data_IF_681222164983
#
_entry.id   IF_681222164983
#
_cell.length_a   1.000
_cell.length_b   1.000
_cell.length_c   1.000
_cell.angle_alpha   90.00
_cell.angle_beta   90.00
_cell.angle_gamma   90.00
#
_symmetry.space_group_name_H-M   'P 1'
#
loop_
_entity.id
_entity.type
_entity.pdbx_description
1 polymer ?
#
# COMPACT_ATOMS: atom_id res chain seq x y z
N UNK A 1 2.89 -21.73 7.26
CA UNK A 1 2.38 -19.99 6.45
C UNK A 1 0.97 -19.78 6.49
N UNK A 2 0.10 -20.37 6.62
CA UNK A 2 -1.45 -20.41 6.73
C UNK A 2 -1.23 -19.33 8.22
N UNK A 3 -1.14 -19.36 8.95
CA UNK A 3 -1.07 -18.61 10.21
C UNK A 3 -0.87 -17.16 10.19
N UNK A 4 -0.26 -16.84 9.08
CA UNK A 4 0.05 -15.46 8.53
C UNK A 4 -0.68 -14.45 7.99
N UNK A 5 -1.90 -15.38 7.70
CA UNK A 5 -3.49 -15.06 6.19
C UNK A 5 -3.89 -14.15 7.31
N UNK A 6 -4.43 -13.84 8.67
CA UNK A 6 -4.86 -13.73 9.42
C UNK A 6 -4.43 -12.46 10.26
N UNK A 7 -3.24 -12.33 10.23
CA UNK A 7 -2.67 -11.47 10.72
C UNK A 7 -2.43 -9.99 9.93
N UNK A 8 -2.77 -9.36 11.06
CA UNK A 8 -3.08 -7.40 10.42
C UNK A 8 -2.56 -6.86 10.88
N UNK A 9 -1.63 -5.79 10.10
CA UNK A 9 -0.90 -4.86 10.40
C UNK A 9 0.21 -4.65 9.38
N UNK A 10 1.46 -4.12 10.05
CA UNK A 10 2.76 -3.55 9.48
C UNK A 10 4.19 -4.44 9.84
N UNK A 11 4.61 -5.81 8.98
CA UNK A 11 5.28 -6.76 9.61
C UNK A 11 6.36 -7.28 9.22
N UNK A 12 7.30 -7.67 9.43
CA UNK A 12 8.09 -8.63 9.25
C UNK A 12 8.49 -9.64 10.28
N UNK A 13 8.43 -10.78 9.82
CA UNK A 13 8.67 -12.53 10.38
C UNK A 13 10.17 -12.98 10.09
N UNK A 14 10.72 -13.33 11.09
CA UNK A 14 11.63 -14.01 10.68
C UNK A 14 11.34 -15.75 11.55
N UNK A 15 11.85 -17.00 10.63
CA UNK A 15 11.34 -17.87 11.57
C UNK A 15 12.15 -19.26 11.29
N UNK A 16 12.49 -19.82 12.16
CA UNK A 16 13.19 -21.22 11.25
C UNK A 16 12.29 -22.17 11.84
N UNK A 17 11.99 -23.38 11.04
CA UNK A 17 11.07 -24.32 11.28
C UNK A 17 12.16 -25.90 11.11
N UNK A 18 12.15 -26.83 11.63
CA UNK A 18 12.99 -27.76 11.63
C UNK A 18 13.54 -28.57 10.38
N UNK A 19 14.58 -29.00 9.84
CA UNK A 19 15.16 -29.52 8.32
C UNK A 19 14.74 -28.01 7.18
N UNK A 20 14.75 -26.96 7.97
CA UNK A 20 14.43 -25.76 6.90
C UNK A 20 15.53 -24.54 7.41
N UNK A 21 16.17 -23.94 6.82
CA UNK A 21 16.88 -22.85 7.07
C UNK A 21 15.96 -21.53 7.40
N UNK A 22 16.66 -20.82 7.61
CA UNK A 22 15.87 -19.44 8.35
C UNK A 22 15.12 -18.73 7.14
N UNK A 23 14.39 -18.50 7.31
CA UNK A 23 13.28 -17.86 6.55
C UNK A 23 12.37 -16.06 6.86
N UNK A 24 12.76 -15.45 5.78
CA UNK A 24 11.86 -14.10 5.92
C UNK A 24 10.60 -13.98 5.01
N UNK A 25 9.54 -13.55 6.23
CA UNK A 25 8.12 -13.30 5.36
C UNK A 25 7.33 -12.15 5.65
N UNK A 26 7.16 -11.25 4.96
CA UNK A 26 6.27 -9.70 5.11
C UNK A 26 4.96 -9.81 5.10
N UNK A 27 4.11 -8.69 6.10
CA UNK A 27 3.01 -8.52 6.28
C UNK A 27 2.48 -8.81 4.64
N UNK A 28 0.66 -8.78 4.80
CA UNK A 28 0.12 -8.88 3.39
C UNK A 28 0.42 -7.73 1.99
N UNK A 29 1.14 -7.11 2.23
CA UNK A 29 0.89 -6.14 1.07
C UNK A 29 2.43 -5.46 0.98
N UNK A 30 3.37 -5.49 1.76
CA UNK A 30 4.47 -5.33 2.06
C UNK A 30 4.62 -3.75 2.29
N UNK A 31 3.90 -3.49 3.14
CA UNK A 31 4.10 -2.36 3.92
C UNK A 31 5.20 -2.29 5.05
N UNK A 32 6.04 -2.84 4.93
CA UNK A 32 7.05 -3.22 5.89
C UNK A 32 8.29 -3.81 4.72
N UNK A 33 8.76 -2.78 4.15
CA UNK A 33 9.60 -3.24 3.14
C UNK A 33 10.70 -3.75 3.37
N UNK A 34 10.96 -4.83 3.02
CA UNK A 34 12.27 -6.22 3.02
C UNK A 34 13.12 -5.94 1.96
N UNK A 35 14.24 -5.72 1.81
CA UNK A 35 15.09 -5.42 1.12
C UNK A 35 16.37 -6.41 1.19
N UNK A 36 16.87 -7.19 0.23
CA UNK A 36 18.11 -7.89 0.33
C UNK A 36 18.78 -8.01 -0.89
N UNK A 37 19.97 -8.96 -0.48
CA UNK A 37 21.17 -9.33 -1.44
C UNK A 37 20.98 -10.86 -1.54
N UNK A 38 20.65 -11.36 -2.81
CA UNK A 38 20.66 -13.13 -3.10
C UNK A 38 21.88 -13.81 -2.95
N UNK A 39 22.01 -14.95 -2.10
CA UNK A 39 22.66 -15.69 -2.36
C UNK A 39 24.11 -15.22 -0.82
N UNK A 40 23.57 -14.12 0.30
CA UNK A 40 24.52 -13.62 1.49
C UNK A 40 23.79 -13.11 2.46
N UNK A 41 22.63 -14.51 2.60
CA UNK A 41 21.91 -13.94 4.27
C UNK A 41 21.70 -12.21 4.40
N UNK A 42 21.66 -11.50 4.02
CA UNK A 42 21.77 -10.33 4.34
C UNK A 42 20.38 -9.40 4.04
N UNK A 43 19.33 -8.98 4.82
CA UNK A 43 18.24 -8.72 4.69
C UNK A 43 18.34 -7.35 5.50
N UNK A 44 17.15 -6.08 5.14
CA UNK A 44 17.16 -5.47 6.02
C UNK A 44 16.09 -4.46 5.52
N UNK A 45 15.33 -3.81 6.17
CA UNK A 45 13.95 -2.91 6.09
C UNK A 45 14.57 -1.56 4.99
N UNK A 46 15.88 -1.54 4.63
CA UNK A 46 16.10 0.03 3.95
C UNK A 46 16.64 -0.82 2.88
N UNK A 47 16.59 -0.67 1.44
CA UNK A 47 17.62 -0.87 1.05
C UNK A 47 19.01 -0.28 0.85
N UNK A 48 19.20 0.80 1.22
CA UNK A 48 20.93 1.41 1.32
C UNK A 48 21.66 0.83 2.42
N UNK A 49 20.31 0.67 3.91
CA UNK A 49 21.33 -0.23 4.47
C UNK A 49 21.77 -1.44 4.36
N UNK A 50 20.93 -2.02 3.48
CA UNK A 50 21.63 -3.64 3.09
C UNK A 50 22.88 -3.26 1.77
N UNK A 51 22.09 -2.44 0.93
CA UNK A 51 23.78 -2.03 0.02
C UNK A 51 25.02 -2.06 0.86
N UNK A 52 24.72 -1.19 1.58
CA UNK A 52 25.97 -0.13 2.62
C UNK A 52 26.78 -1.48 3.35
N UNK A 53 26.10 -2.57 3.88
CA UNK A 53 26.43 -3.79 4.52
C UNK A 53 27.61 -4.46 3.22
N UNK A 54 27.24 -4.54 2.28
CA UNK A 54 28.53 -5.15 1.64
C UNK A 54 28.96 -4.46 0.26
N UNK A 55 27.98 -3.59 -0.35
CA UNK A 55 28.53 -2.74 -1.50
C UNK A 55 29.12 -1.26 -1.36
N UNK A 56 28.06 -0.41 -0.79
CA UNK A 56 28.40 0.57 -0.51
C UNK A 56 28.57 1.50 -1.75
N UNK A 57 27.97 1.47 -2.93
CA UNK A 57 27.52 1.67 -4.02
C UNK A 57 26.47 2.67 -4.10
N UNK A 58 26.53 3.82 -5.02
CA UNK A 58 26.11 5.26 -5.62
C UNK A 58 24.80 4.50 -6.39
N UNK A 59 23.71 4.85 -5.73
CA UNK A 59 22.11 4.97 -6.49
C UNK A 59 22.45 5.60 -7.66
N UNK A 60 21.54 4.19 -8.28
CA UNK A 60 21.29 4.41 -9.88
C UNK A 60 20.63 5.58 -10.23
N UNK A 61 20.77 6.82 -11.41
CA UNK A 61 19.91 7.45 -11.46
C UNK A 61 18.57 7.10 -12.77
N UNK A 62 17.72 6.75 -12.01
CA UNK A 62 16.47 6.39 -12.90
C UNK A 62 15.54 6.78 -11.85
N UNK A 63 14.83 7.47 -13.47
CA UNK A 63 13.27 8.25 -12.93
C UNK A 63 12.30 7.45 -12.69
N UNK A 64 12.38 6.39 -11.74
CA UNK A 64 11.35 5.78 -11.67
C UNK A 64 10.22 6.34 -10.55
N UNK A 65 9.29 6.86 -10.56
CA UNK A 65 8.14 7.68 -10.12
C UNK A 65 7.23 6.72 -9.25
N UNK A 66 7.24 5.22 -9.76
CA UNK A 66 6.22 4.36 -9.35
C UNK A 66 6.66 2.75 -8.76
N UNK A 67 7.96 3.12 -7.88
CA UNK A 67 9.23 2.19 -7.81
C UNK A 67 9.67 1.54 -8.66
N UNK A 68 10.34 0.82 -8.83
CA UNK A 68 11.25 0.15 -9.72
C UNK A 68 10.97 -1.03 -10.41
N UNK A 69 11.41 -0.99 -11.97
CA UNK A 69 10.54 -2.26 -12.55
C UNK A 69 10.76 -3.44 -11.71
N UNK A 70 10.18 -4.51 -11.98
CA UNK A 70 9.83 -5.60 -11.23
C UNK A 70 10.07 -5.58 -9.74
N UNK A 71 11.33 -6.44 -9.58
CA UNK A 71 11.19 -6.32 -7.65
C UNK A 71 13.38 -5.78 -7.37
N UNK A 72 13.25 -4.99 -8.52
CA UNK A 72 14.30 -3.79 -8.48
C UNK A 72 14.35 -3.10 -7.34
N UNK A 73 15.76 -2.52 -7.62
CA UNK A 73 15.88 -0.53 -6.62
C UNK A 73 16.94 -0.19 -7.02
N UNK A 74 17.08 0.95 -6.63
CA UNK A 74 18.37 1.83 -7.30
C UNK A 74 20.07 1.26 -7.45
N UNK A 75 19.94 0.29 -6.15
CA UNK A 75 20.98 -0.22 -6.05
C UNK A 75 21.32 -1.59 -6.81
N UNK A 76 22.01 -2.09 -7.50
CA UNK A 76 22.51 -3.47 -8.66
C UNK A 76 21.80 -4.22 -7.54
N UNK A 77 22.61 -4.47 -6.38
CA UNK A 77 22.60 -6.37 -5.93
C UNK A 77 21.66 -6.22 -5.13
N UNK A 78 20.71 -5.04 -4.68
CA UNK A 78 19.58 -4.93 -4.11
C UNK A 78 18.38 -5.40 -4.45
N UNK A 79 17.38 -6.46 -4.16
CA UNK A 79 16.17 -6.57 -4.49
C UNK A 79 15.27 -6.66 -3.46
N UNK A 80 13.95 -6.39 -3.90
CA UNK A 80 12.60 -6.11 -2.64
C UNK A 80 11.98 -7.27 -2.52
N UNK A 81 11.94 -8.00 -1.69
CA UNK A 81 11.16 -9.08 -1.15
C UNK A 81 9.47 -8.36 -1.71
N UNK A 82 8.76 -8.74 -2.31
CA UNK A 82 7.40 -8.87 -2.61
C UNK A 82 6.19 -9.43 -1.89
N UNK A 83 5.59 -8.86 -2.26
CA UNK A 83 4.27 -9.52 -1.41
C UNK A 83 3.88 -11.02 -1.76
N UNK A 84 3.11 -11.90 -1.00
CA UNK A 84 3.15 -13.42 -1.55
C UNK A 84 4.30 -14.51 -1.74
N UNK A 85 5.39 -13.44 -1.40
CA UNK A 85 6.98 -14.18 -1.56
C UNK A 85 7.34 -14.47 0.15
N UNK A 86 8.50 -15.38 0.33
CA UNK A 86 8.79 -15.42 0.91
C UNK A 86 10.34 -15.62 0.83
N UNK A 87 11.44 -14.96 1.40
CA UNK A 87 12.73 -14.88 1.75
C UNK A 87 13.47 -16.55 2.10
N UNK A 88 13.90 -17.10 1.59
CA UNK A 88 14.66 -18.25 2.22
C UNK A 88 16.35 -17.55 2.46
N UNK A 89 16.91 -17.47 3.79
CA UNK A 89 17.96 -16.29 4.06
C UNK A 89 19.12 -17.27 3.91
N UNK A 90 18.84 -18.45 3.70
CA UNK A 90 20.47 -19.23 3.30
C UNK A 90 20.74 -19.16 1.70
N UNK A 91 19.63 -19.46 0.53
CA UNK A 91 19.62 -19.71 -0.32
C UNK A 91 19.54 -18.52 -0.91
N UNK A 92 19.47 -17.24 -0.50
CA UNK A 92 18.63 -16.08 -0.83
C UNK A 92 17.70 -16.32 -1.98
N UNK A 93 17.54 -17.28 -2.02
CA UNK A 93 16.15 -17.19 -3.05
C UNK A 93 14.40 -17.18 -2.50
N UNK A 94 13.73 -15.98 -3.53
CA UNK A 94 12.35 -16.43 -3.21
C UNK A 94 11.30 -17.52 -3.59
N UNK A 95 10.28 -17.71 -2.30
CA UNK A 95 9.65 -18.77 -2.95
C UNK A 95 8.37 -18.42 -2.93
N UNK A 96 7.31 -18.62 -3.83
CA UNK A 96 5.83 -18.29 -3.65
C UNK A 96 4.81 -18.55 -2.16
N UNK A 97 4.35 -18.68 -1.35
CA UNK A 97 3.65 -19.24 -0.49
C UNK A 97 2.44 -18.68 -0.37
N UNK A 98 1.69 -17.73 -1.45
CA UNK A 98 0.01 -17.58 -1.81
C UNK A 98 0.38 -17.31 -3.41
N UNK A 99 -1.22 -17.60 -3.72
CA UNK A 99 -2.27 -18.68 -3.62
C UNK A 99 -1.79 -19.91 -3.14
N UNK A 100 -2.62 -20.58 -2.36
CA UNK A 100 -2.10 -21.79 -1.95
C UNK A 100 -3.52 -22.78 -2.48
N UNK A 101 -4.75 -22.17 -3.27
CA UNK A 101 -5.69 -22.92 -3.63
C UNK A 101 -6.28 -22.05 -4.65
N UNK A 102 -6.89 -22.55 -5.62
CA UNK A 102 -8.00 -22.14 -6.41
C UNK A 102 -8.77 -20.97 -6.05
N UNK A 103 -8.83 -20.19 -6.83
CA UNK A 103 -9.91 -18.50 -6.57
C UNK A 103 -11.19 -19.60 -6.45
N UNK A 104 -12.12 -19.08 -5.63
CA UNK A 104 -13.55 -19.94 -5.65
C UNK A 104 -14.03 -17.97 -5.75
N UNK A 105 -14.81 -18.06 -6.78
CA UNK A 105 -15.89 -16.85 -6.67
C UNK A 105 -16.87 -16.99 -5.50
N UNK A 106 -16.96 -15.51 -4.48
CA UNK A 106 -18.24 -15.48 -4.00
C UNK A 106 -18.99 -14.52 -3.76
N UNK A 107 -19.91 -14.54 -3.17
CA UNK A 107 -21.27 -13.20 -3.42
C UNK A 107 -20.62 -12.05 -2.35
N UNK A 108 -21.52 -10.81 -2.54
CA UNK A 108 -21.00 -10.14 -1.30
C UNK A 108 -21.44 -10.23 0.28
N UNK A 109 -22.53 -10.98 0.22
CA UNK A 109 -22.78 -11.13 1.43
C UNK A 109 -21.78 -12.40 2.42
N UNK A 110 -21.28 -13.29 1.43
CA UNK A 110 -20.40 -14.66 2.27
C UNK A 110 -19.01 -13.67 2.60
N UNK A 111 -18.50 -12.17 1.63
CA UNK A 111 -17.65 -11.41 1.98
C UNK A 111 -17.71 -10.59 3.08
N UNK A 112 -18.81 -9.53 3.07
CA UNK A 112 -19.22 -8.41 3.78
C UNK A 112 -18.51 -8.35 5.61
N UNK A 113 -19.94 -9.37 5.97
CA UNK A 113 -19.42 -9.11 7.63
C UNK A 113 -18.18 -10.03 8.02
N UNK A 114 -18.04 -11.04 7.77
CA UNK A 114 -16.22 -11.69 8.15
C UNK A 114 -15.08 -11.08 7.96
N UNK A 115 -15.12 -9.69 6.75
CA UNK A 115 -14.19 -9.40 6.65
C UNK A 115 -14.47 -7.84 7.44
N UNK A 116 -15.62 -7.30 7.54
CA UNK A 116 -15.39 -5.66 8.36
C UNK A 116 -15.43 -6.16 10.06
N UNK A 117 -15.83 -7.74 10.26
CA UNK A 117 -15.20 -7.80 11.72
C UNK A 117 -13.97 -7.89 12.01
N UNK A 118 -13.51 -8.41 11.03
CA UNK A 118 -11.76 -8.88 11.03
C UNK A 118 -11.36 -6.81 10.93
N UNK A 119 -11.95 -6.75 10.40
CA UNK A 119 -10.98 -5.08 10.17
C UNK A 119 -11.35 -4.16 11.70
N UNK A 120 -12.68 -4.21 11.87
CA UNK A 120 -13.07 -3.84 13.04
C UNK A 120 -12.41 -4.48 14.55
N UNK A 121 -11.95 -5.73 14.45
CA UNK A 121 -11.55 -6.44 15.50
C UNK A 121 -9.98 -5.48 15.73
N UNK A 122 -9.16 -5.89 14.35
CA UNK A 122 -7.46 -4.83 14.07
C UNK A 122 -7.87 -3.79 14.72
N UNK A 123 -9.05 -2.77 14.42
CA UNK A 123 -8.86 -1.16 14.80
C UNK A 123 -9.00 -1.23 16.31
N UNK A 124 -10.33 -1.83 16.48
CA UNK A 124 -10.31 -2.11 18.50
C UNK A 124 -9.27 -2.15 18.85
N UNK A 125 -8.65 -3.56 18.66
CA UNK A 125 -7.51 -3.72 19.19
C UNK A 125 -5.93 -3.15 19.18
N UNK A 126 -5.95 -1.97 17.88
CA UNK A 126 -5.16 -1.15 18.26
C UNK A 126 -5.56 0.53 19.15
N UNK A 127 -6.94 0.72 18.97
CA UNK A 127 -7.14 1.69 19.76
C UNK A 127 -6.82 1.51 21.41
N UNK A 128 -6.50 0.21 21.99
CA UNK A 128 -6.00 0.08 23.20
C UNK A 128 -4.75 0.59 23.35
N UNK A 129 -4.49 0.62 22.72
CA UNK A 129 -2.94 0.63 22.25
C UNK A 129 -2.10 1.69 22.33
N UNK A 130 -3.32 2.48 21.39
CA UNK A 130 -2.37 4.36 20.81
C UNK A 130 -3.55 4.95 20.60
N UNK A 131 -3.61 5.98 20.27
CA UNK A 131 -4.09 7.16 19.83
C UNK A 131 -4.57 6.79 18.05
N UNK A 132 -5.57 6.88 17.16
CA UNK A 132 -5.77 6.33 16.18
C UNK A 132 -5.81 8.02 14.98
N UNK A 133 -4.94 8.09 14.20
CA UNK A 133 -5.10 8.98 13.36
C UNK A 133 -5.43 8.69 11.43
N UNK A 134 -6.50 8.52 11.45
CA UNK A 134 -7.02 8.46 9.87
C UNK A 134 -6.99 9.70 9.37
N UNK A 135 -6.29 9.53 7.55
CA UNK A 135 -5.76 9.99 6.60
C UNK A 135 -7.59 10.21 5.96
N UNK A 136 -8.16 10.93 6.67
CA UNK A 136 -9.53 10.95 5.69
C UNK A 136 -9.50 11.92 4.01
N UNK A 137 -10.28 11.55 3.42
CA UNK A 137 -10.63 12.07 1.78
C UNK A 137 -11.92 11.79 1.45
N UNK A 138 -12.72 12.88 0.73
CA UNK A 138 -14.06 12.39 -0.23
C UNK A 138 -13.82 10.93 -1.03
N UNK A 139 -12.76 9.82 -0.28
CA UNK A 139 -12.60 9.06 -1.51
C UNK A 139 -13.19 7.68 -0.37
N UNK A 140 -13.55 7.07 -1.25
CA UNK A 140 -14.32 5.23 -0.78
C UNK A 140 -13.69 4.75 0.15
N UNK A 141 -12.20 4.53 -0.19
CA UNK A 141 -10.97 3.72 1.22
C UNK A 141 -11.39 4.42 2.20
N UNK A 142 -11.23 5.56 2.54
CA UNK A 142 -11.00 6.21 3.63
C UNK A 142 -12.43 6.52 4.23
N UNK A 143 -13.21 6.79 3.77
CA UNK A 143 -14.58 6.63 4.45
C UNK A 143 -14.89 5.20 4.32
N UNK A 144 -14.26 3.91 3.62
CA UNK A 144 -15.05 2.31 4.08
C UNK A 144 -13.91 2.07 5.51
N UNK A 145 -13.02 2.78 5.58
CA UNK A 145 -12.19 3.00 7.10
C UNK A 145 -12.51 3.81 7.81
N UNK A 146 -12.96 4.89 7.50
CA UNK A 146 -13.99 5.36 9.22
C UNK A 146 -15.28 4.56 9.35
N UNK A 147 -15.96 4.13 8.52
CA UNK A 147 -17.05 3.58 8.52
C UNK A 147 -17.10 2.01 9.93
N UNK A 148 -15.80 1.24 9.53
CA UNK A 148 -16.16 0.37 9.92
C UNK A 148 -15.14 0.31 11.19
N UNK A 149 -14.40 2.17 11.74
CA UNK A 149 -13.84 2.68 12.66
C UNK A 149 -15.42 2.82 13.94
N UNK A 150 -16.02 3.32 12.99
CA UNK A 150 -17.92 4.11 13.73
C UNK A 150 -18.23 2.94 14.26
N UNK A 151 -18.75 1.98 13.53
CA UNK A 151 -19.51 0.30 13.02
C UNK A 151 -18.56 0.05 14.66
N UNK A 152 -17.25 0.09 14.79
CA UNK A 152 -16.73 -0.60 15.53
C UNK A 152 -16.85 -0.21 17.36
N UNK A 153 -16.96 1.01 17.69
CA UNK A 153 -17.21 2.34 18.39
C UNK A 153 -15.94 2.38 18.78
N UNK A 154 -15.28 2.78 17.80
CA UNK A 154 -13.38 3.27 17.97
C UNK A 154 -13.22 4.68 17.71
N UNK A 155 -12.64 5.00 18.56
CA UNK A 155 -12.36 6.45 18.98
C UNK A 155 -10.78 6.72 17.92
N UNK A 156 -11.12 7.81 16.99
CA UNK A 156 -9.62 8.29 16.35
C UNK A 156 -9.99 9.83 16.03
N UNK A 157 -9.11 10.49 15.54
CA UNK A 157 -8.77 11.91 14.93
C UNK A 157 -8.34 11.56 13.61
N UNK A 158 -8.81 12.54 12.76
CA UNK A 158 -8.93 12.55 10.88
C UNK A 158 -7.99 14.02 11.00
N UNK A 159 -7.32 13.79 9.55
CA UNK A 159 -6.59 14.52 8.87
C UNK A 159 -6.73 14.47 7.91
N UNK A 160 -6.77 15.74 6.89
CA UNK A 160 -6.52 15.71 5.21
C UNK A 160 -5.41 16.62 4.77
N UNK A 161 -4.95 16.39 3.52
CA UNK A 161 -3.49 17.01 3.40
C UNK A 161 -4.38 17.96 2.09
N UNK A 162 -3.50 19.42 1.82
CA UNK A 162 -4.12 19.66 0.84
C UNK A 162 -2.87 20.40 0.19
N UNK A 163 -3.21 21.25 -1.07
CA UNK A 163 -1.74 21.92 -1.14
C UNK A 163 -1.58 23.17 -0.70
N UNK A 164 -0.93 23.73 -1.14
CA UNK A 164 -0.43 25.09 -0.39
C UNK A 164 -1.24 26.16 -1.29
N UNK A 165 -2.12 27.06 -0.34
CA UNK A 165 -3.14 28.14 -1.01
C UNK A 165 -2.36 28.49 -2.33
N UNK A 166 -1.20 29.48 -2.22
CA UNK A 166 -0.73 30.03 -3.20
C UNK A 166 0.07 28.94 -4.65
N UNK A 167 -0.29 27.63 -4.39
CA UNK A 167 0.10 26.86 -5.33
C UNK A 167 -0.83 27.15 -6.65
N UNK A 168 -0.17 26.83 -8.12
CA UNK A 168 -0.93 27.28 -9.38
C UNK A 168 -1.88 26.62 -8.78
N UNK A 169 -3.52 27.07 -9.53
CA UNK A 169 -4.40 26.73 -9.46
C UNK A 169 -5.23 25.56 -10.43
N UNK A 170 -4.52 24.20 -10.42
CA UNK A 170 -4.65 23.10 -11.09
C UNK A 170 -5.55 22.50 -10.74
N UNK A 171 -6.20 21.26 -11.31
CA UNK A 171 -7.15 20.25 -11.00
C UNK A 171 -6.57 20.06 -9.99
N UNK A 172 -5.71 19.39 -9.60
CA UNK A 172 -5.24 18.67 -8.41
C UNK A 172 -5.63 19.16 -7.02
N UNK A 173 -5.23 20.82 -7.14
CA UNK A 173 -5.39 21.75 -6.05
C UNK A 173 -7.27 21.56 -5.50
N UNK A 174 -7.51 21.65 -6.72
CA UNK A 174 -9.05 21.85 -6.63
C UNK A 174 -9.65 20.29 -5.69
N UNK A 175 -8.82 19.23 -6.49
CA UNK A 175 -9.47 17.72 -6.02
C UNK A 175 -9.26 17.58 -4.14
N UNK A 176 -8.08 18.66 -4.02
CA UNK A 176 -7.51 18.21 -2.51
C UNK A 176 -8.07 18.96 -1.47
N UNK A 177 -8.98 20.12 -2.46
CA UNK A 177 -9.93 20.92 -1.48
C UNK A 177 -11.06 20.36 -1.37
N UNK A 178 -11.34 19.95 -2.45
CA UNK A 178 -12.78 19.50 -2.28
C UNK A 178 -13.10 17.86 -1.74
N UNK A 179 -11.75 17.34 -1.41
CA UNK A 179 -11.56 16.17 -0.65
C UNK A 179 -11.70 16.62 1.13
N UNK A 180 -11.22 17.66 1.15
CA UNK A 180 -11.19 18.27 2.55
C UNK A 180 -12.25 19.08 2.95
N UNK A 181 -13.22 19.57 2.52
CA UNK A 181 -14.37 20.09 2.15
C UNK A 181 -15.43 19.13 2.94
N UNK A 182 -15.60 18.19 2.12
CA UNK A 182 -16.18 16.64 2.55
C UNK A 182 -15.98 15.97 3.75
N UNK A 183 -14.63 15.98 3.77
CA UNK A 183 -14.01 15.01 4.70
C UNK A 183 -14.10 16.48 6.37
N UNK A 184 -14.24 17.20 6.40
CA UNK A 184 -14.34 18.49 7.01
C UNK A 184 -16.06 17.88 7.67
N UNK A 185 -16.90 17.90 7.07
CA UNK A 185 -18.46 18.21 6.78
C UNK A 185 -18.27 16.63 7.30
N UNK A 186 -18.26 15.81 7.32
CA UNK A 186 -18.42 14.21 7.37
C UNK A 186 -17.85 14.51 9.00
N UNK A 187 -16.44 14.69 9.18
CA UNK A 187 -16.09 14.68 10.39
C UNK A 187 -16.91 15.06 11.21
N UNK A 188 -17.29 16.61 11.39
CA UNK A 188 -18.39 17.41 12.04
C UNK A 188 -19.55 16.68 12.58
N UNK A 189 -20.04 16.04 11.64
CA UNK A 189 -21.57 15.19 11.81
C UNK A 189 -20.87 13.64 12.96
N UNK A 190 -20.36 13.12 12.78
CA UNK A 190 -19.54 11.94 13.90
C UNK A 190 -18.80 12.94 15.06
N UNK A 191 -18.80 14.16 15.56
CA UNK A 191 -18.09 14.66 16.28
C UNK A 191 -16.80 14.13 16.48
N UNK A 192 -15.73 13.76 15.06
CA UNK A 192 -14.40 13.70 14.90
C UNK A 192 -13.70 14.63 14.81
N UNK A 193 -12.54 14.76 15.50
CA UNK A 193 -11.61 15.78 15.75
C UNK A 193 -10.32 15.79 14.72
N UNK A 194 -10.71 16.87 13.91
CA UNK A 194 -10.22 16.79 12.41
C UNK A 194 -9.53 18.17 11.98
N UNK A 195 -8.04 17.77 10.99
CA UNK A 195 -7.06 18.73 10.86
C UNK A 195 -6.98 18.96 9.31
N UNK A 196 -7.00 19.69 8.99
CA UNK A 196 -6.41 20.25 7.46
C UNK A 196 -5.12 20.56 7.13
N UNK A 197 -4.30 20.14 6.75
CA UNK A 197 -2.84 20.34 6.80
C UNK A 197 -2.26 20.68 5.19
N UNK A 198 -2.05 21.77 5.14
CA UNK A 198 -1.29 22.30 3.70
C UNK A 198 0.35 21.79 3.58
N UNK A 199 0.76 21.39 2.45
CA UNK A 199 2.01 21.02 1.83
C UNK A 199 2.73 21.70 2.19
N UNK A 200 3.71 21.86 3.00
CA UNK A 200 5.04 22.58 2.84
C UNK A 200 6.50 22.05 2.13
N UNK A 201 6.95 23.53 1.72
CA UNK A 201 8.72 23.22 0.92
C UNK A 201 9.38 22.07 2.23
N UNK A 202 9.92 21.07 1.83
CA UNK A 202 11.08 20.82 2.63
C UNK A 202 12.55 20.89 3.18
N UNK A 203 12.58 21.14 3.80
CA UNK A 203 14.25 22.09 3.96
C UNK A 203 15.32 20.89 3.16
N UNK A 204 16.67 21.04 3.49
CA UNK A 204 17.22 20.39 2.54
C UNK A 204 17.94 19.65 3.22
N UNK A 205 18.14 19.46 4.70
CA UNK A 205 18.19 18.25 5.48
C UNK A 205 17.38 17.27 5.66
N UNK A 206 16.07 17.37 6.23
CA UNK A 206 15.06 16.26 6.04
C UNK A 206 14.97 15.77 4.83
N UNK A 207 15.38 16.59 3.38
CA UNK A 207 15.14 16.20 2.03
C UNK A 207 16.59 14.72 1.79
N UNK A 208 17.57 15.31 2.72
CA UNK A 208 18.83 14.29 2.62
C UNK A 208 18.59 13.25 3.43
N UNK A 209 17.89 13.12 4.43
CA UNK A 209 17.30 12.11 4.77
C UNK A 209 16.90 10.94 4.78
N UNK A 210 15.52 11.47 3.77
CA UNK A 210 14.40 11.03 3.35
C UNK A 210 15.15 10.09 1.76
N UNK A 211 15.70 11.10 1.53
CA UNK A 211 16.57 10.31 0.19
C UNK A 211 17.49 9.35 0.92
N UNK A 212 17.81 9.04 1.46
CA UNK A 212 18.44 8.17 2.19
C UNK A 212 17.93 6.74 2.75
N UNK A 213 16.34 6.98 3.27
CA UNK A 213 15.68 6.06 3.74
C UNK A 213 14.40 5.74 2.50
N UNK A 214 13.83 6.30 1.74
CA UNK A 214 13.26 5.73 0.50
C UNK A 214 13.77 6.61 -0.93
N UNK A 215 14.24 5.97 -1.78
CA UNK A 215 14.78 5.88 -3.52
C UNK A 215 13.59 6.91 -3.54
N UNK A 216 12.39 7.49 -2.68
CA UNK A 216 11.12 8.03 -3.40
C UNK A 216 10.95 9.41 -2.97
N UNK A 217 11.04 10.66 -3.68
CA UNK A 217 11.24 11.90 -3.07
C UNK A 217 9.86 12.69 -2.88
N UNK A 218 9.01 11.94 -3.99
CA UNK A 218 7.88 12.67 -4.40
C UNK A 218 6.48 12.64 -3.33
N UNK A 219 6.78 12.41 -1.89
CA UNK A 219 6.15 12.93 -0.80
C UNK A 219 6.64 13.79 0.00
N UNK A 220 7.96 14.35 -0.48
CA UNK A 220 8.45 15.46 0.65
C UNK A 220 7.75 16.72 1.35
N UNK A 221 6.90 16.86 0.46
CA UNK A 221 6.19 18.25 0.88
C UNK A 221 5.05 17.93 1.72
N UNK A 222 4.76 17.17 2.15
CA UNK A 222 3.50 16.48 2.56
C UNK A 222 3.98 16.03 4.15
N UNK A 223 5.44 15.69 4.23
CA UNK A 223 6.31 15.56 5.83
C UNK A 223 6.37 16.32 6.83
N UNK A 224 6.57 17.56 6.15
CA UNK A 224 7.06 18.77 7.18
C UNK A 224 5.85 19.21 7.83
N UNK A 225 4.69 19.25 7.23
CA UNK A 225 3.27 19.93 8.16
C UNK A 225 2.67 18.84 9.61
N UNK A 226 3.16 17.43 8.52
CA UNK A 226 2.92 15.79 9.23
C UNK A 226 3.60 16.22 10.49
N UNK A 227 4.86 16.41 10.22
CA UNK A 227 5.97 16.02 11.55
C UNK A 227 6.14 17.14 12.58
N UNK A 228 5.56 18.59 11.90
CA UNK A 228 5.45 20.09 12.41
C UNK A 228 4.05 19.68 13.37
N UNK A 229 3.25 18.85 12.94
CA UNK A 229 1.48 18.75 13.83
C UNK A 229 1.94 17.75 14.80
N UNK A 230 2.07 16.35 14.34
CA UNK A 230 2.39 14.66 14.74
C UNK A 230 3.43 14.28 15.30
N UNK A 231 4.60 14.80 14.85
CA UNK A 231 6.08 13.95 15.26
C UNK A 231 6.50 13.83 16.75
N UNK A 232 5.74 14.67 17.94
CA UNK A 232 6.09 14.67 19.02
C UNK A 232 4.77 13.64 19.67
N UNK A 233 3.88 13.04 19.15
CA UNK A 233 2.91 12.67 19.24
C UNK A 233 2.66 10.91 19.08
N UNK A 234 2.13 10.06 19.83
CA UNK A 234 2.32 8.51 20.08
C UNK A 234 0.68 8.59 19.48
N UNK A 235 0.72 8.48 17.85
CA UNK A 235 -0.25 7.90 17.17
C UNK A 235 -0.02 7.23 16.48
N UNK A 236 -0.93 6.39 15.84
CA UNK A 236 -1.06 5.25 15.01
C UNK A 236 -1.73 5.80 13.50
N UNK A 237 -0.74 5.74 12.68
CA UNK A 237 -1.32 6.54 11.08
C UNK A 237 -2.48 5.28 10.78
N UNK A 238 -3.70 5.16 10.54
CA UNK A 238 -4.64 4.65 9.91
C UNK A 238 -4.81 5.19 8.81
N UNK A 239 -4.46 4.03 7.81
CA UNK A 239 -4.75 3.81 5.84
C UNK A 239 -5.50 3.46 5.42
N UNK A 240 -5.74 3.60 4.17
CA UNK A 240 -6.97 2.38 3.28
C UNK A 240 -6.79 2.14 2.32
N UNK A 241 -5.44 2.53 1.78
CA UNK A 241 -5.15 2.19 0.43
C UNK A 241 -4.87 0.75 0.00
N UNK A 242 -4.55 -0.10 0.74
CA UNK A 242 -4.49 -1.72 0.65
C UNK A 242 -6.03 -2.04 0.05
N UNK A 243 -7.61 -1.56 0.32
CA UNK A 243 -8.70 -1.86 -0.51
C UNK A 243 -8.51 -1.83 -1.96
N UNK A 244 -7.65 -0.81 -2.31
CA UNK A 244 -7.33 -0.55 -3.87
C UNK A 244 -6.73 -2.19 -4.81
N UNK A 245 -5.98 -3.06 -4.60
CA UNK A 245 -5.89 -3.78 -4.36
C UNK A 245 -7.30 -4.59 -4.89
N UNK A 246 -8.52 -4.61 -3.99
CA UNK A 246 -9.42 -5.79 -4.96
C UNK A 246 -10.48 -4.83 -5.55
N UNK A 247 -10.02 -3.67 -6.38
CA UNK A 247 -10.94 -2.74 -6.92
C UNK A 247 -10.97 -2.88 -8.26
N UNK A 248 -10.29 -3.60 -8.75
CA UNK A 248 -9.92 -4.19 -10.22
C UNK A 248 -9.31 -2.65 -10.96
N UNK A 249 -8.21 -2.47 -10.38
CA UNK A 249 -7.48 -1.18 -10.93
C UNK A 249 -7.22 -0.84 -12.55
N UNK A 250 -6.88 -2.31 -12.87
CA UNK A 250 -6.45 -2.17 -14.39
C UNK A 250 -7.39 -2.45 -15.57
N UNK A 251 -8.74 -3.08 -14.58
CA UNK A 251 -9.77 -4.02 -15.35
C UNK A 251 -9.72 -3.69 -16.90
N UNK A 252 -9.56 -2.58 -17.18
CA UNK A 252 -9.60 -1.73 -18.70
C UNK A 252 -8.35 -2.52 -19.53
N UNK A 253 -7.38 -2.62 -19.05
CA UNK A 253 -6.09 -2.92 -19.89
C UNK A 253 -6.15 -4.72 -19.99
N UNK A 254 -5.22 -4.91 -21.05
CA UNK A 254 -4.88 -6.71 -20.83
C UNK A 254 -4.47 -7.32 -20.08
N UNK A 255 -5.15 -8.62 -19.92
CA UNK A 255 -4.39 -9.36 -18.96
C UNK A 255 -2.94 -9.29 -18.92
N UNK A 256 -2.04 -9.42 -17.71
CA UNK A 256 -0.94 -9.64 -17.64
C UNK A 256 -0.84 -10.97 -18.20
N UNK A 257 -0.02 -11.78 -19.22
CA UNK A 257 0.09 -12.91 -19.48
C UNK A 257 1.63 -13.58 -19.45
N UNK A 258 2.47 -12.31 -19.46
CA UNK A 258 3.74 -13.17 -19.16
C UNK A 258 4.45 -11.54 -18.74
N UNK A 259 5.59 -11.29 -18.68
CA UNK A 259 6.42 -10.56 -18.26
C UNK A 259 6.75 -9.36 -19.07
N UNK A 260 6.52 -9.33 -20.32
CA UNK A 260 6.47 -8.50 -21.21
C UNK A 260 4.92 -7.55 -20.78
N UNK A 261 3.61 -8.08 -20.57
CA UNK A 261 2.80 -7.36 -20.43
C UNK A 261 3.09 -6.64 -19.16
N UNK A 262 3.12 -7.45 -17.95
CA UNK A 262 3.94 -6.25 -17.11
C UNK A 262 4.80 -5.46 -17.22
N UNK A 263 5.53 -5.30 -17.84
CA UNK A 263 6.33 -4.47 -18.20
C UNK A 263 5.87 -3.10 -19.22
N UNK A 264 4.66 -3.45 -19.93
CA UNK A 264 3.82 -2.94 -20.80
C UNK A 264 2.85 -2.28 -20.02
N UNK A 265 2.21 -2.39 -18.90
CA UNK A 265 1.73 -1.82 -17.98
C UNK A 265 1.96 -0.71 -16.99
N UNK A 266 3.47 -1.63 -16.31
CA UNK A 266 4.20 -0.66 -15.83
C UNK A 266 4.30 0.92 -16.88
N UNK A 267 4.80 0.93 -17.89
CA UNK A 267 5.21 1.50 -18.70
C UNK A 267 3.93 2.89 -19.01
N UNK A 268 3.09 1.85 -19.15
CA UNK A 268 1.73 3.30 -18.91
C UNK A 268 1.77 4.21 -17.69
N UNK A 269 2.57 4.26 -16.95
CA UNK A 269 2.71 5.08 -15.79
C UNK A 269 4.60 5.68 -15.64
N UNK A 270 5.30 5.07 -16.38
CA UNK A 270 6.56 5.67 -16.54
C UNK A 270 6.82 5.65 -18.45
N UNK A 271 6.25 6.32 -19.08
CA UNK A 271 6.51 7.19 -20.57
C UNK A 271 7.97 7.68 -20.18
N UNK A 272 8.45 8.35 -20.21
CA UNK A 272 9.78 8.82 -19.65
C UNK A 272 11.07 8.30 -19.65
N UNK A 273 10.52 6.44 -19.82
CA UNK A 273 11.41 5.28 -19.94
C UNK A 273 11.76 4.38 -20.89
N UNK A 274 10.41 5.43 -22.13
CA UNK A 274 10.91 4.44 -23.69
C UNK A 274 11.70 4.22 -24.18
N UNK A 275 13.53 4.84 -23.79
CA UNK A 275 14.45 4.63 -24.18
C UNK A 275 15.34 3.48 -23.43
N UNK A 276 14.42 3.00 -22.16
CA UNK A 276 14.68 1.74 -21.48
C UNK A 276 14.17 0.63 -21.37
N UNK A 277 13.36 0.38 -22.45
CA UNK A 277 12.62 -0.22 -22.49
C UNK A 277 12.60 -1.80 -22.18
N UNK A 278 13.69 -2.44 -22.80
CA UNK A 278 14.67 -3.47 -22.73
C UNK A 278 14.80 -3.82 -21.31
N UNK A 279 15.24 -2.90 -20.70
CA UNK A 279 16.00 -3.01 -18.82
C UNK A 279 15.14 -3.49 -18.02
N UNK A 280 13.52 -2.47 -18.80
CA UNK A 280 12.40 -2.58 -17.78
C UNK A 280 11.52 -4.32 -18.23
N UNK A 281 11.78 -4.64 -19.46
CA UNK A 281 11.23 -5.80 -19.56
C UNK A 281 12.23 -7.37 -19.01
N UNK A 282 13.48 -7.08 -19.05
CA UNK A 282 14.26 -7.87 -18.23
C UNK A 282 14.28 -7.98 -16.62
N UNK A 283 14.29 -6.77 -16.29
CA UNK A 283 13.40 -6.59 -14.60
C UNK A 283 12.16 -7.57 -14.17
N UNK A 284 11.68 -7.21 -14.99
CA UNK A 284 10.34 -8.05 -14.95
C UNK A 284 10.36 -9.73 -15.80
N UNK A 285 10.97 -9.60 -16.22
CA UNK A 285 11.47 -11.32 -16.63
C UNK A 285 12.25 -11.83 -15.02
N UNK A 286 13.08 -11.24 -14.24
CA UNK A 286 13.83 -11.57 -13.61
C UNK A 286 13.09 -11.79 -12.26
N UNK A 287 11.44 -10.88 -12.23
CA UNK A 287 11.03 -10.80 -10.90
C UNK A 287 10.01 -12.17 -11.06
N UNK A 288 9.37 -12.52 -12.71
CA UNK A 288 8.19 -13.41 -13.08
C UNK A 288 9.17 -14.68 -12.57
N UNK A 289 10.35 -14.71 -13.09
CA UNK A 289 11.15 -16.19 -12.34
C UNK A 289 11.57 -16.48 -11.59
N UNK A 290 12.01 -15.66 -10.24
CA UNK A 290 11.77 -15.34 -9.16
C UNK A 290 10.93 -15.94 -8.12
N UNK A 291 9.50 -15.26 -8.76
CA UNK A 291 8.43 -15.06 -7.76
C UNK A 291 7.27 -16.41 -8.41
N UNK A 292 7.61 -17.01 -9.33
CA UNK A 292 6.65 -17.99 -10.02
C UNK A 292 5.22 -16.82 -9.89
N UNK A 293 5.52 -15.90 -10.80
CA UNK A 293 4.36 -15.46 -10.86
C UNK A 293 3.35 -15.40 -11.48
N UNK A 294 3.03 -16.63 -12.61
CA UNK A 294 2.10 -17.25 -13.29
C UNK A 294 1.43 -18.02 -12.70
N UNK A 295 1.97 -18.80 -11.50
CA UNK A 295 1.42 -19.54 -10.63
C UNK A 295 -0.43 -18.68 -9.86
N UNK A 296 -0.26 -17.24 -9.74
CA UNK A 296 -1.45 -16.93 -9.34
C UNK A 296 -2.55 -16.64 -10.39
N UNK A 297 -1.62 -16.44 -11.49
CA UNK A 297 -3.09 -16.95 -12.75
C UNK A 297 -3.74 -18.25 -12.76
N UNK A 298 -2.89 -18.86 -13.07
CA UNK A 298 -3.25 -20.94 -12.63
C UNK A 298 -4.16 -21.09 -11.67
N UNK A 299 -4.15 -20.31 -10.43
CA UNK A 299 -5.08 -20.22 -9.26
C UNK A 299 -6.26 -19.31 -9.87
N UNK A 300 -6.32 -19.15 -10.85
CA UNK A 300 -8.02 -18.30 -11.41
C UNK A 300 -7.97 -16.71 -10.81
N UNK A 301 -6.85 -16.50 -10.54
CA UNK A 301 -6.53 -15.17 -9.83
C UNK A 301 -6.51 -14.27 -11.03
N UNK A 302 -6.96 -12.74 -11.17
CA UNK A 302 -6.55 -12.08 -11.83
C UNK A 302 -5.33 -11.68 -12.15
N UNK A 303 -4.40 -11.45 -13.58
CA UNK A 303 -3.21 -11.31 -13.30
C UNK A 303 -3.03 -9.57 -13.07
N UNK A 304 -3.93 -9.12 -12.93
CA UNK A 304 -3.29 -7.36 -12.97
C UNK A 304 -3.66 -7.23 -11.46
N UNK A 305 -4.40 -7.43 -10.76
CA UNK A 305 -4.82 -7.31 -9.60
C UNK A 305 -3.27 -8.04 -8.38
N UNK A 306 -2.97 -8.95 -9.33
CA UNK A 306 -1.57 -10.02 -8.45
C UNK A 306 -0.79 -8.97 -8.64
N UNK A 307 -0.75 -8.17 -10.21
CA UNK A 307 0.72 -7.05 -10.30
C UNK A 307 0.63 -5.93 -9.53
N UNK A 308 -0.75 -5.86 -8.76
CA UNK A 308 -1.27 -4.43 -8.29
C UNK A 308 -0.58 -4.57 -7.01
N UNK A 309 -0.82 -6.16 -6.11
CA UNK A 309 -0.28 -6.57 -5.41
C UNK A 309 1.31 -6.64 -4.76
N UNK A 310 1.55 -7.43 -5.84
CA UNK A 310 2.82 -7.50 -5.59
C UNK A 310 4.14 -6.89 -6.16
N UNK A 311 4.17 -6.26 -7.39
CA UNK A 311 4.36 -5.04 -7.99
C UNK A 311 4.30 -3.34 -6.70
N UNK A 312 3.10 -3.66 -7.22
CA UNK A 312 2.94 -1.80 -7.31
C UNK A 312 2.90 -1.66 -5.81
N UNK A 313 1.81 -2.37 -4.80
CA UNK A 313 2.09 -1.93 -3.54
C UNK A 313 2.89 -2.35 -2.88
N UNK A 314 4.39 -3.28 -3.27
CA UNK A 314 5.36 -3.81 -2.44
C UNK A 314 6.30 -2.72 -3.24
N UNK A 315 6.40 -1.90 -4.18
CA UNK A 315 7.47 -1.12 -4.90
C UNK A 315 6.97 0.42 -4.62
N UNK A 316 5.92 0.76 -4.60
CA UNK A 316 5.61 1.79 -4.71
C UNK A 316 5.02 2.33 -3.39
N UNK A 317 3.95 1.40 -2.77
CA UNK A 317 3.30 1.93 -1.61
C UNK A 317 3.93 1.59 -0.91
N UNK A 318 5.39 1.19 -0.82
CA UNK A 318 6.50 0.36 1.05
C UNK A 318 6.87 1.75 0.52
N UNK A 319 7.50 2.53 -0.47
CA UNK A 319 8.26 3.62 -0.22
C UNK A 319 7.80 4.66 0.13
N UNK A 320 6.51 5.14 -0.08
CA UNK A 320 5.59 6.49 0.38
C UNK A 320 5.61 5.88 2.41
N UNK A 321 5.37 4.97 2.82
CA UNK A 321 5.25 4.53 4.06
C UNK A 321 6.21 4.76 4.64
N UNK A 322 7.78 4.19 3.95
CA UNK A 322 9.08 4.76 4.22
C UNK A 322 9.33 6.19 4.72
N UNK A 323 8.69 6.63 4.07
CA UNK A 323 9.09 8.52 4.15
C UNK A 323 7.98 9.24 5.45
N UNK A 324 6.89 8.36 5.55
CA UNK A 324 5.78 8.53 6.79
C UNK A 324 6.31 7.93 7.80
N UNK A 325 7.77 7.25 8.12
CA UNK A 325 8.14 6.52 9.25
C UNK A 325 8.87 7.56 10.14
N UNK A 326 9.03 8.54 9.97
CA UNK A 326 9.55 9.75 10.21
C UNK A 326 8.20 10.17 10.82
N UNK A 327 7.59 10.07 11.18
CA UNK A 327 6.03 10.81 11.98
C UNK A 327 5.47 9.91 12.46
N UNK A 328 4.94 8.87 11.70
CA UNK A 328 4.11 7.79 12.86
C UNK A 328 4.63 6.30 11.97
N UNK A 329 4.07 5.45 13.05
CA UNK A 329 3.77 4.13 12.56
C UNK A 329 2.33 4.31 11.70
N UNK A 330 2.80 2.98 11.41
CA UNK A 330 1.53 3.13 10.55
C UNK A 330 0.75 1.57 10.31
N UNK A 331 -0.58 1.37 10.52
CA UNK A 331 -1.63 0.51 10.72
C UNK A 331 -2.39 0.57 9.01
N UNK A 332 -2.93 -0.40 8.69
CA UNK A 332 -3.96 -0.51 7.90
C UNK A 332 -4.77 -1.79 7.85
N UNK A 333 -5.97 -1.52 8.54
CA UNK A 333 -7.07 -2.66 9.11
C UNK A 333 -7.13 -3.31 7.97
N UNK A 334 -7.10 -3.02 6.66
CA UNK A 334 -7.10 -4.13 5.33
C UNK A 334 -6.07 -4.75 5.04
N UNK A 335 -4.68 -4.38 6.06
CA UNK A 335 -3.65 -5.05 5.01
C UNK A 335 -3.62 -6.26 5.72
N UNK A 336 -4.34 -7.39 5.32
CA UNK A 336 -4.56 -8.82 5.87
C UNK A 336 -5.61 -9.97 4.87
N UNK A 337 -4.06 -10.45 4.93
CA UNK A 337 -4.13 -11.81 3.82
C UNK A 337 -5.37 -11.95 3.65
N UNK A 338 -6.20 -12.68 4.38
CA UNK A 338 -7.53 -12.95 4.41
C UNK A 338 -8.30 -12.38 4.13
N UNK A 339 -8.50 -11.58 4.40
CA UNK A 339 -9.39 -10.32 3.71
C UNK A 339 -9.03 -9.80 2.24
N UNK A 340 -7.67 -9.41 1.70
CA UNK A 340 -7.77 -9.07 0.69
C UNK A 340 -7.88 -10.46 -0.58
N UNK A 341 -7.61 -11.83 0.01
CA UNK A 341 -8.23 -13.16 -0.83
C UNK A 341 -9.73 -13.47 -0.66
N UNK A 342 -10.81 -12.53 0.23
CA UNK A 342 -11.83 -12.62 -0.16
C UNK A 342 -12.32 -11.69 -0.75
N UNK A 343 -11.86 -10.23 -0.67
CA UNK A 343 -12.43 -9.27 -1.45
C UNK A 343 -11.75 -9.29 -2.74
N UNK A 344 -10.83 -10.49 -3.36
CA UNK A 344 -10.49 -10.92 -4.95
C UNK A 344 -11.32 -12.16 -5.39
N UNK A 345 -11.88 -12.40 -4.20
CA UNK A 345 -12.51 -13.64 -4.54
C UNK A 345 -13.96 -13.11 -5.22
N UNK A 346 -14.64 -11.85 -4.92
CA UNK A 346 -15.39 -10.93 -5.69
C UNK A 346 -16.12 -11.54 -6.85
N UNK A 347 -17.03 -11.25 -7.92
CA UNK A 347 -17.24 -10.86 -9.11
C UNK A 347 -16.42 -9.81 -9.69
N UNK A 348 -15.99 -9.52 -10.95
CA UNK A 348 -15.33 -8.65 -11.13
C UNK A 348 -16.26 -7.34 -11.63
N UNK A 349 -17.57 -7.67 -11.74
CA UNK A 349 -18.42 -6.10 -11.62
C UNK A 349 -18.73 -5.78 -10.12
N UNK A 350 -18.29 -6.62 -9.29
CA UNK A 350 -18.64 -6.25 -7.66
C UNK A 350 -17.67 -5.08 -7.29
N UNK A 351 -15.94 -5.82 -7.77
CA UNK A 351 -14.93 -5.36 -7.45
C UNK A 351 -14.53 -3.68 -8.44
N UNK A 352 -14.95 -3.86 -9.44
CA UNK A 352 -14.83 -2.58 -10.02
C UNK A 352 -15.94 -1.59 -9.88
N UNK A 353 -17.05 -1.93 -9.15
CA UNK A 353 -18.12 -1.24 -8.33
C UNK A 353 -17.86 -0.79 -6.96
N UNK A 354 -16.39 -1.43 -6.51
CA UNK A 354 -16.33 -1.23 -5.07
C UNK A 354 -17.48 -1.50 -4.39
N UNK A 355 -18.37 -2.66 -4.41
CA UNK A 355 -19.78 -3.06 -3.77
C UNK A 355 -19.31 -3.39 -2.38
N UNK A 356 -17.84 -4.08 -1.94
CA UNK A 356 -17.68 -3.96 -0.41
C UNK A 356 -17.74 -2.67 -0.23
N UNK A 357 -16.88 -1.86 -0.69
CA UNK A 357 -16.75 -0.41 0.04
C UNK A 357 -17.88 0.36 0.91
N UNK A 358 -18.61 0.02 -0.68
CA UNK A 358 -19.81 0.84 -0.60
C UNK A 358 -20.73 0.15 0.48
N UNK A 359 -21.28 -1.10 0.69
CA UNK A 359 -21.62 -1.96 1.00
C UNK A 359 -21.54 -1.86 3.10
N UNK A 360 -20.37 -1.35 3.54
CA UNK A 360 -19.84 -1.12 4.52
C UNK A 360 -19.91 0.31 4.78
N UNK A 361 -20.06 1.30 4.11
CA UNK A 361 -20.38 2.70 4.30
C UNK A 361 -21.46 2.42 4.71
N UNK A 362 -22.76 2.05 3.48
CA UNK A 362 -23.91 2.09 3.47
C UNK A 362 -24.49 1.52 5.09
N UNK A 363 -23.87 0.05 5.53
CA UNK A 363 -24.04 0.14 7.28
C UNK A 363 -23.75 0.93 7.88
N UNK A 364 -23.46 2.37 7.77
CA UNK A 364 -22.99 3.24 8.48
C UNK A 364 -23.88 4.35 8.42
N UNK A 365 -24.98 4.43 9.64
CA UNK A 365 -26.05 5.33 9.34
C UNK A 365 -25.45 6.60 9.16
N UNK A 366 -26.20 7.75 7.73
CA UNK A 366 -26.00 8.36 7.53
C UNK A 366 -24.68 8.69 6.65
N UNK A 367 -23.52 8.12 6.53
CA UNK A 367 -21.98 8.02 6.36
C UNK A 367 -22.08 8.43 4.31
N UNK A 368 -23.65 7.36 3.67
CA UNK A 368 -23.88 7.98 2.68
C UNK A 368 -24.15 8.61 1.76
N UNK A 369 -24.39 9.97 2.56
CA UNK A 369 -25.26 10.86 2.09
C UNK A 369 -24.32 11.78 1.64
N UNK A 370 -22.78 12.08 1.70
CA UNK A 370 -22.09 12.60 0.91
C UNK A 370 -21.45 11.55 -0.40
N UNK A 371 -21.46 12.78 -1.25
CA UNK A 371 -21.03 11.82 -2.39
C UNK A 371 -19.39 10.94 -2.43
N UNK A 372 -18.82 10.64 -3.64
CA UNK A 372 -17.72 10.14 -3.10
C UNK A 372 -17.15 10.94 -4.49
N UNK A 373 -16.00 11.44 -3.86
CA UNK A 373 -14.96 11.92 -4.90
C UNK A 373 -15.68 13.08 -5.78
N UNK A 374 -16.56 13.90 -5.01
CA UNK A 374 -17.65 14.99 -6.06
C UNK A 374 -16.45 15.95 -6.56
N UNK A 375 -16.77 16.45 -7.81
CA UNK A 375 -16.06 17.35 -8.50
C UNK A 375 -15.91 18.55 -8.09
N UNK A 376 -16.63 19.66 -7.23
CA UNK A 376 -17.25 20.40 -6.81
C UNK A 376 -17.86 20.11 -5.39
N UNK A 377 -17.16 21.19 -4.26
CA UNK A 377 -18.48 21.32 -3.32
C UNK A 377 -18.52 22.39 -2.25
N UNK A 378 -19.05 22.93 -1.61
CA UNK A 378 -20.19 22.39 -1.65
C UNK A 378 -20.98 22.60 -3.61
N UNK A 379 -22.25 22.21 -3.50
CA UNK A 379 -22.90 21.96 -5.39
C UNK A 379 -23.32 23.88 -5.24
#
# INVERSE_FOLDING_TARGET
MSATDTLCGRYALIYQAPGLGPRLVGDATGMRAIFFIPARGIAGSHAKLVNDAVFREKTRRTPFKGGHPGHGTPYRNVMLLVPNCLLDLESGKLARFWPRAPREQKTLDEVLQPNLVRAARALSGMAQRSGLLLSLTAGQDSRTTLAAALLAEVDLEAFTLVNRRDSPHGARTRILGVDAAVAKEITAAYGISHQVLEEQPMDDRLKTYLKANAYKSSYSNRIMPLLAQYGQQRLLHVRSNALEIARAYWAKHPEVDDANGAADLFMLKHRKLADQVERVRTAFQDMFHATDFTAGRQMGYDSRDMLYWEHRMGAWHSQQLLCSDLVFDTFNPWNCRAILTDLLSLPMQDRANSSFSRAVVDACEGLSKWPINPAKWPE
#
